data_IF_973761629043
#
_entry.id   IF_973761629043
#
_cell.length_a   1.000
_cell.length_b   1.000
_cell.length_c   1.000
_cell.angle_alpha   90.00
_cell.angle_beta   90.00
_cell.angle_gamma   90.00
#
_symmetry.space_group_name_H-M   'P 1'
#
loop_
_entity.id
_entity.type
_entity.pdbx_description
1 polymer ?
#
# COMPACT_ATOMS: atom_id res chain seq x y z
N UNK A 1 8.12 -18.71 -24.31
CA UNK A 1 8.88 -19.28 -23.10
C UNK A 1 7.75 -20.23 -22.78
N UNK A 2 8.05 -21.81 -22.62
CA UNK A 2 7.26 -23.05 -22.11
C UNK A 2 6.79 -22.68 -20.84
N UNK A 3 5.56 -23.00 -20.19
CA UNK A 3 4.56 -22.69 -18.61
C UNK A 3 6.15 -23.66 -17.66
N UNK A 4 6.62 -24.45 -17.76
CA UNK A 4 7.68 -25.32 -17.51
C UNK A 4 9.08 -24.44 -17.21
N UNK A 5 9.39 -23.52 -18.35
CA UNK A 5 10.19 -23.24 -18.31
C UNK A 5 10.45 -21.40 -17.63
N UNK A 6 8.77 -21.18 -17.54
CA UNK A 6 8.92 -19.81 -17.06
C UNK A 6 8.79 -20.52 -15.32
N UNK A 7 8.13 -21.36 -14.62
CA UNK A 7 8.58 -21.75 -13.61
C UNK A 7 9.56 -22.14 -13.38
N UNK A 8 10.29 -22.56 -13.89
CA UNK A 8 12.21 -23.01 -13.34
C UNK A 8 12.51 -21.72 -13.41
N UNK A 9 12.52 -20.41 -14.50
CA UNK A 9 13.42 -19.73 -13.83
C UNK A 9 12.33 -18.46 -12.90
N UNK A 10 11.21 -18.62 -12.29
CA UNK A 10 10.44 -18.10 -10.94
C UNK A 10 11.32 -18.73 -10.17
N UNK A 11 11.27 -20.11 -9.85
CA UNK A 11 11.82 -20.69 -8.74
C UNK A 11 13.34 -20.04 -8.61
N UNK A 12 14.07 -20.12 -9.61
CA UNK A 12 15.57 -19.95 -9.42
C UNK A 12 15.90 -18.58 -8.89
N UNK A 13 15.29 -17.41 -9.91
CA UNK A 13 15.06 -16.28 -9.67
C UNK A 13 14.83 -16.02 -7.75
N UNK A 14 13.51 -16.46 -7.41
CA UNK A 14 13.24 -16.91 -5.73
C UNK A 14 14.16 -16.77 -4.66
N UNK A 15 15.17 -18.36 -5.00
CA UNK A 15 15.94 -18.77 -4.65
C UNK A 15 17.15 -18.18 -4.13
N UNK A 16 17.20 -17.78 -5.55
CA UNK A 16 18.86 -16.33 -5.98
C UNK A 16 18.68 -14.90 -5.15
N UNK A 17 17.40 -14.31 -5.02
CA UNK A 17 16.84 -13.53 -4.07
C UNK A 17 17.08 -13.78 -2.53
N UNK A 18 16.57 -14.56 -2.37
CA UNK A 18 16.56 -15.33 -0.70
C UNK A 18 18.36 -15.45 -0.07
N UNK A 19 19.10 -15.86 -1.29
CA UNK A 19 20.19 -16.02 -1.37
C UNK A 19 20.96 -14.67 -0.71
N UNK A 20 20.72 -14.11 -2.04
CA UNK A 20 21.19 -12.60 -1.81
C UNK A 20 21.03 -11.67 -0.49
N UNK A 21 19.62 -11.81 -0.08
CA UNK A 21 19.15 -11.15 1.47
C UNK A 21 19.98 -12.24 2.42
N UNK A 22 20.55 -13.46 2.49
CA UNK A 22 21.37 -14.00 3.78
C UNK A 22 22.73 -13.55 3.41
N UNK A 23 23.33 -13.48 2.29
CA UNK A 23 24.99 -13.64 2.11
C UNK A 23 24.73 -11.72 1.92
N UNK A 24 23.98 -10.73 2.05
CA UNK A 24 24.06 -9.13 1.47
C UNK A 24 23.54 -8.58 2.87
N UNK A 25 22.75 -9.11 3.16
CA UNK A 25 21.95 -8.66 4.24
C UNK A 25 21.88 -9.35 5.77
N UNK A 26 20.67 -10.13 6.26
CA UNK A 26 20.69 -10.61 7.47
C UNK A 26 19.67 -11.97 7.31
N UNK A 27 19.47 -12.36 8.02
CA UNK A 27 18.61 -13.55 8.43
C UNK A 27 17.70 -13.33 8.36
N UNK A 28 16.98 -12.34 8.86
CA UNK A 28 15.95 -11.94 9.48
C UNK A 28 15.15 -10.81 8.10
N UNK A 29 15.80 -10.56 7.14
CA UNK A 29 15.46 -10.27 5.79
C UNK A 29 15.07 -11.17 5.08
N UNK A 30 16.16 -12.00 4.88
CA UNK A 30 15.78 -13.08 4.52
C UNK A 30 14.56 -14.31 4.81
N UNK A 31 13.95 -13.88 5.77
CA UNK A 31 12.98 -15.34 6.18
C UNK A 31 11.51 -13.81 6.00
N UNK A 32 11.74 -12.87 5.90
CA UNK A 32 10.66 -11.81 5.54
C UNK A 32 10.40 -11.93 3.95
N UNK A 33 11.61 -12.17 3.33
CA UNK A 33 11.78 -12.05 1.95
C UNK A 33 11.09 -13.37 1.72
N UNK A 34 11.53 -14.78 2.05
CA UNK A 34 11.01 -15.91 1.93
C UNK A 34 9.48 -15.96 2.23
N UNK A 35 8.88 -15.85 3.11
CA UNK A 35 7.84 -15.25 3.31
C UNK A 35 6.91 -14.75 2.45
N UNK A 36 6.90 -13.99 1.89
CA UNK A 36 6.37 -12.94 0.54
C UNK A 36 6.78 -13.39 -0.20
N UNK A 37 7.33 -14.47 -0.47
CA UNK A 37 7.68 -15.50 -2.21
C UNK A 37 6.24 -15.91 -1.70
N UNK A 38 6.75 -17.27 -0.69
CA UNK A 38 5.68 -18.28 -0.55
C UNK A 38 4.22 -17.47 -0.19
N UNK A 39 3.86 -17.01 0.50
CA UNK A 39 2.91 -16.41 0.52
C UNK A 39 1.93 -15.74 -0.67
N UNK A 40 2.65 -15.21 -1.47
CA UNK A 40 2.20 -14.56 -3.04
C UNK A 40 1.65 -16.27 -3.46
N UNK A 41 2.60 -16.50 -3.70
CA UNK A 41 2.85 -18.09 -4.47
C UNK A 41 1.80 -18.75 -4.51
N UNK A 42 1.77 -18.98 -2.82
CA UNK A 42 1.25 -20.43 -2.45
C UNK A 42 -0.46 -19.97 -2.10
N UNK A 43 -0.35 -18.82 -0.88
CA UNK A 43 -1.96 -18.44 -0.65
C UNK A 43 -2.54 -17.44 -1.77
N UNK A 44 -1.68 -16.33 -2.39
CA UNK A 44 -2.29 -15.23 -3.38
C UNK A 44 -2.73 -16.37 -4.58
N UNK A 45 -1.67 -16.33 -5.38
CA UNK A 45 -1.67 -17.13 -6.77
C UNK A 45 -2.38 -18.50 -6.69
N UNK A 46 -2.12 -19.25 -5.95
CA UNK A 46 -2.76 -20.99 -6.64
C UNK A 46 -3.91 -20.76 -5.95
N UNK A 47 -3.77 -20.38 -4.63
CA UNK A 47 -5.66 -20.34 -3.99
C UNK A 47 -6.31 -19.50 -4.17
N UNK A 48 -6.11 -17.88 -3.92
CA UNK A 48 -6.81 -17.05 -3.37
C UNK A 48 -7.50 -16.16 -4.18
N UNK A 49 -6.89 -16.35 -5.45
CA UNK A 49 -6.88 -15.44 -6.96
C UNK A 49 -8.00 -15.85 -7.72
N UNK A 50 -8.36 -17.41 -7.59
CA UNK A 50 -9.70 -18.22 -8.15
C UNK A 50 -10.33 -17.82 -7.46
N UNK A 51 -10.36 -18.37 -6.26
CA UNK A 51 -11.43 -18.67 -5.17
C UNK A 51 -12.06 -17.74 -4.50
N UNK A 52 -11.68 -16.74 -4.14
CA UNK A 52 -12.51 -15.62 -2.93
C UNK A 52 -12.44 -14.04 -3.79
N UNK A 53 -13.50 -13.70 -3.39
CA UNK A 53 -12.95 -11.98 -3.57
C UNK A 53 -12.49 -10.76 -3.04
N UNK A 54 -11.92 -11.71 -1.76
CA UNK A 54 -11.47 -11.36 -0.77
C UNK A 54 -9.68 -11.51 -1.01
N UNK A 55 -9.62 -11.59 -2.21
CA UNK A 55 -8.22 -11.97 -2.66
C UNK A 55 -6.95 -11.16 -2.71
N UNK A 56 -7.60 -9.69 -3.14
CA UNK A 56 -6.93 -9.11 -2.95
C UNK A 56 -6.51 -8.04 -1.40
N UNK A 57 -7.31 -8.37 -0.41
CA UNK A 57 -7.15 -8.04 0.57
C UNK A 57 -6.09 -9.14 1.39
N UNK A 58 -6.39 -10.51 1.31
CA UNK A 58 -5.54 -10.67 1.91
C UNK A 58 -4.12 -11.44 1.27
N UNK A 59 -3.99 -11.17 0.21
CA UNK A 59 -3.09 -11.42 -0.95
C UNK A 59 -2.00 -9.93 -1.11
N UNK A 60 -2.59 -8.72 -0.08
CA UNK A 60 -1.75 -7.54 -0.58
C UNK A 60 -0.79 -7.60 0.32
N UNK A 61 -1.25 -8.37 1.75
CA UNK A 61 -0.14 -8.76 2.81
C UNK A 61 1.33 -9.16 2.16
N UNK A 62 1.41 -9.71 1.29
CA UNK A 62 2.86 -9.97 0.51
C UNK A 62 3.52 -8.58 0.07
N UNK A 63 2.77 -7.86 -0.51
CA UNK A 63 3.06 -6.51 -1.40
C UNK A 63 3.29 -5.75 -0.11
N UNK A 64 2.40 -5.68 1.08
CA UNK A 64 3.10 -4.75 2.21
C UNK A 64 4.52 -5.31 2.97
N UNK A 65 4.77 -6.41 2.57
CA UNK A 65 6.05 -6.84 3.39
C UNK A 65 7.51 -5.86 2.85
N UNK A 66 7.62 -5.63 1.84
CA UNK A 66 8.71 -4.68 1.22
C UNK A 66 9.09 -3.50 2.84
N UNK A 67 9.06 -2.77 2.73
CA UNK A 67 9.17 -2.27 4.40
C UNK A 67 9.78 -2.49 5.30
N UNK A 68 9.79 -3.71 5.71
CA UNK A 68 9.90 -4.63 7.35
C UNK A 68 11.19 -5.65 6.16
N UNK A 69 11.13 -6.01 5.04
CA UNK A 69 12.36 -6.50 4.62
C UNK A 69 13.43 -5.26 4.12
N UNK A 70 13.11 -4.39 4.10
CA UNK A 70 14.12 -3.10 3.99
C UNK A 70 14.24 -2.60 5.14
N UNK A 71 13.92 -2.73 6.36
CA UNK A 71 14.11 -2.13 7.72
C UNK A 71 15.09 -3.39 7.97
N UNK A 72 14.71 -4.62 8.23
CA UNK A 72 15.60 -5.49 8.81
C UNK A 72 16.76 -5.42 7.94
N UNK A 73 17.05 -5.60 6.74
CA UNK A 73 18.27 -4.59 5.93
C UNK A 73 19.52 -3.75 6.13
N UNK A 74 18.13 -2.84 7.00
CA UNK A 74 19.26 -1.31 7.34
C UNK A 74 19.62 -1.76 8.72
N UNK A 75 19.15 -2.83 9.55
CA UNK A 75 19.31 -2.61 11.01
C UNK A 75 20.64 -3.50 11.15
N UNK A 76 21.54 -3.47 9.96
CA UNK A 76 22.86 -4.63 10.09
C UNK A 76 22.30 -5.78 10.32
N UNK A 77 22.79 -6.48 11.15
CA UNK A 77 23.60 -7.87 11.62
C UNK A 77 22.39 -8.60 12.58
N UNK A 78 20.87 -8.76 11.95
CA UNK A 78 19.88 -9.75 12.56
C UNK A 78 19.92 -10.50 12.15
N UNK A 79 20.05 -11.86 13.44
CA UNK A 79 20.07 -13.46 13.49
C UNK A 79 18.40 -13.57 14.16
N UNK A 80 18.78 -15.63 13.70
CA UNK A 80 17.05 -15.72 13.88
C UNK A 80 17.75 -16.46 15.30
N UNK A 81 16.98 -16.53 16.30
CA UNK A 81 17.44 -17.23 17.55
C UNK A 81 16.15 -18.40 17.37
N UNK A 82 16.20 -19.63 17.45
CA UNK A 82 15.29 -20.77 17.56
C UNK A 82 15.63 -21.66 18.98
N UNK A 83 15.98 -20.70 20.36
CA UNK A 83 16.41 -21.40 21.47
C UNK A 83 14.70 -21.77 22.09
N UNK A 84 13.62 -20.91 21.68
CA UNK A 84 12.28 -20.94 21.75
C UNK A 84 11.36 -20.43 20.98
N UNK A 85 10.00 -20.89 21.13
CA UNK A 85 9.48 -20.34 19.65
C UNK A 85 9.10 -18.08 20.35
N UNK A 86 8.96 -18.17 21.55
CA UNK A 86 8.80 -16.75 22.09
C UNK A 86 10.56 -16.08 21.53
N UNK A 87 11.70 -16.50 21.44
CA UNK A 87 12.76 -16.16 21.18
C UNK A 87 13.13 -15.89 19.33
N UNK A 88 12.37 -17.02 18.68
CA UNK A 88 12.19 -17.36 17.34
C UNK A 88 11.43 -15.90 17.30
N UNK A 89 9.93 -16.03 17.57
CA UNK A 89 9.15 -14.80 17.64
C UNK A 89 9.83 -12.95 17.67
N UNK A 90 10.72 -13.33 18.94
CA UNK A 90 10.91 -11.70 19.07
C UNK A 90 12.30 -11.52 18.16
N UNK A 91 12.83 -12.90 17.29
CA UNK A 91 14.03 -12.27 16.95
C UNK A 91 13.19 -11.94 15.11
N UNK A 92 12.41 -12.01 14.94
CA UNK A 92 11.75 -11.63 13.61
C UNK A 92 10.69 -10.34 13.75
N UNK A 93 10.24 -10.19 14.43
CA UNK A 93 8.95 -9.26 14.95
C UNK A 93 9.85 -8.06 15.56
N UNK A 94 10.59 -8.06 16.53
CA UNK A 94 11.37 -7.20 17.11
C UNK A 94 12.37 -6.65 16.08
N UNK A 95 11.94 -5.16 15.55
CA UNK A 95 13.18 -4.78 14.62
C UNK A 95 13.33 -3.20 15.18
N UNK A 96 13.54 -2.94 16.21
CA UNK A 96 13.82 -1.82 16.92
C UNK A 96 12.91 -0.89 17.09
N UNK A 97 12.19 -0.70 16.02
CA UNK A 97 10.84 0.63 15.83
C UNK A 97 9.53 -0.22 15.28
N UNK A 98 9.10 0.67 15.69
CA UNK A 98 7.60 0.48 14.88
C UNK A 98 7.27 1.32 13.60
N UNK A 99 7.72 1.81 13.15
CA UNK A 99 7.72 2.20 11.75
C UNK A 99 7.60 1.31 10.39
N UNK A 100 8.60 0.03 10.41
CA UNK A 100 8.63 -0.70 9.45
C UNK A 100 6.99 -1.81 9.68
N UNK A 101 6.34 -2.32 10.75
CA UNK A 101 4.85 -2.11 10.66
C UNK A 101 3.97 -0.89 10.34
N UNK A 102 4.22 0.12 10.55
CA UNK A 102 3.54 1.74 10.23
C UNK A 102 3.19 1.20 8.87
N UNK A 103 4.82 1.52 8.09
CA UNK A 103 4.39 0.92 6.68
C UNK A 103 3.93 0.23 6.27
N UNK A 104 4.24 -1.13 6.72
CA UNK A 104 3.52 -2.31 6.50
C UNK A 104 1.98 -2.49 6.12
N UNK A 105 1.64 -1.75 7.71
CA UNK A 105 0.10 -1.77 7.52
C UNK A 105 -0.56 -0.36 6.61
N UNK A 106 0.35 0.52 6.45
CA UNK A 106 -0.05 1.74 5.18
C UNK A 106 -0.39 0.96 4.08
N UNK A 107 1.03 -0.06 3.28
CA UNK A 107 0.49 -0.53 2.19
C UNK A 107 -0.57 -1.78 1.93
N UNK A 108 -0.90 -2.20 3.85
CA UNK A 108 -1.86 -3.65 3.41
C UNK A 108 -3.06 -2.45 3.55
N UNK A 109 -3.60 -1.71 4.05
CA UNK A 109 -4.80 -1.00 4.80
C UNK A 109 -4.75 0.08 2.93
N UNK A 110 -3.87 0.77 2.08
CA UNK A 110 -4.04 0.92 1.19
C UNK A 110 -4.44 0.11 -0.21
N UNK A 111 -3.95 -1.18 0.09
CA UNK A 111 -4.12 -1.86 -1.01
C UNK A 111 -5.75 -2.46 -1.75
N UNK A 112 -6.64 -2.51 -1.09
CA UNK A 112 -7.79 -2.86 -1.35
C UNK A 112 -8.62 -1.78 -2.03
N UNK A 113 -8.86 -0.44 -1.02
CA UNK A 113 -9.36 0.58 -2.18
C UNK A 113 -8.42 1.11 -3.10
N UNK A 114 -7.07 0.92 -3.43
CA UNK A 114 -6.06 1.22 -4.43
C UNK A 114 -7.17 0.03 -6.09
N UNK A 115 -6.80 -1.00 -5.31
CA UNK A 115 -7.42 -2.15 -6.70
C UNK A 115 -8.34 -2.26 -6.79
N UNK A 116 -9.63 -2.08 -6.04
CA UNK A 116 -10.91 -2.14 -6.12
C UNK A 116 -11.30 -0.62 -6.91
N UNK A 117 -11.10 0.44 -6.82
CA UNK A 117 -10.97 1.56 -7.81
C UNK A 117 -10.42 1.21 -9.04
N UNK A 118 -9.51 0.91 -9.26
CA UNK A 118 -8.63 0.13 -10.57
C UNK A 118 -10.26 -0.89 -11.11
N UNK A 119 -10.38 -1.56 -10.19
CA UNK A 119 -11.26 -3.30 -10.93
C UNK A 119 -12.92 -2.33 -11.22
N UNK A 120 -13.30 -1.06 -10.69
CA UNK A 120 -14.29 -0.44 -11.13
C UNK A 120 -14.30 0.59 -12.23
N UNK A 121 -13.15 0.97 -12.01
CA UNK A 121 -12.39 2.10 -13.63
C UNK A 121 -12.75 1.15 -14.87
N UNK A 122 -12.09 -0.17 -14.82
CA UNK A 122 -11.54 -1.32 -15.90
C UNK A 122 -12.91 -2.74 -15.35
N UNK A 123 -13.98 -2.38 -15.13
CA UNK A 123 -14.93 -3.68 -14.89
C UNK A 123 -15.00 -3.66 -16.43
N UNK A 124 -15.53 -4.05 -17.52
CA UNK A 124 -15.54 -5.03 -18.43
C UNK A 124 -14.34 -5.73 -18.64
N UNK A 125 -12.98 -5.23 -18.61
CA UNK A 125 -11.34 -6.10 -18.73
C UNK A 125 -11.44 -6.81 -17.86
N UNK A 126 -12.01 -6.93 -16.57
CA UNK A 126 -11.92 -7.59 -15.23
C UNK A 126 -13.03 -8.84 -15.15
N UNK A 127 -14.21 -8.51 -16.23
CA UNK A 127 -14.98 -9.38 -16.17
C UNK A 127 -14.76 -10.48 -17.44
N UNK A 128 -14.21 -9.92 -18.26
CA UNK A 128 -13.55 -10.76 -19.83
C UNK A 128 -12.79 -12.07 -19.29
N UNK A 129 -11.87 -11.62 -18.30
CA UNK A 129 -11.18 -12.86 -17.89
C UNK A 129 -11.57 -13.80 -16.70
N UNK A 130 -12.87 -13.61 -16.13
CA UNK A 130 -13.26 -14.31 -15.34
C UNK A 130 -12.58 -14.38 -13.88
N UNK A 131 -11.70 -13.08 -13.83
CA UNK A 131 -11.28 -12.93 -11.87
C UNK A 131 -12.07 -12.20 -11.64
N UNK A 132 -12.65 -13.35 -9.82
CA UNK A 132 -13.68 -12.73 -9.13
C UNK A 132 -13.02 -11.27 -8.23
N UNK A 133 -13.41 -9.95 -8.86
CA UNK A 133 -13.20 -8.83 -8.29
C UNK A 133 -14.77 -8.42 -7.63
N UNK A 134 -14.28 -7.76 -6.48
CA UNK A 134 -15.09 -7.40 -5.45
C UNK A 134 -16.62 -6.95 -6.34
N UNK A 135 -16.11 -5.75 -7.36
CA UNK A 135 -17.60 -5.21 -8.06
C UNK A 135 -18.52 -6.01 -8.70
N UNK A 136 -17.52 -7.26 -9.73
CA UNK A 136 -18.15 -8.00 -10.31
C UNK A 136 -19.14 -8.96 -9.89
N UNK A 137 -18.48 -9.80 -8.32
CA UNK A 137 -18.47 -10.60 -7.70
C UNK A 137 -20.67 -10.26 -6.47
N UNK A 138 -19.70 -9.05 -5.87
CA UNK A 138 -20.05 -8.33 -4.65
C UNK A 138 -21.73 -7.19 -5.14
N UNK A 139 -21.30 -6.49 -6.72
CA UNK A 139 -21.99 -5.61 -6.55
C UNK A 139 -20.61 -4.06 -6.26
N UNK A 140 -21.12 -3.03 -7.04
CA UNK A 140 -20.70 -1.31 -6.69
C UNK A 140 -20.99 -1.33 -5.49
N UNK A 141 -22.23 -1.30 -4.78
CA UNK A 141 -22.41 -0.74 -3.89
C UNK A 141 -21.37 -1.51 -2.39
N UNK A 142 -21.32 -2.85 -2.45
CA UNK A 142 -20.66 -3.60 -1.17
C UNK A 142 -19.45 -2.94 -1.18
N UNK A 143 -18.71 -3.20 -2.62
CA UNK A 143 -17.54 -2.68 -2.87
C UNK A 143 -16.88 -1.44 -2.23
N UNK A 144 -18.15 -0.29 -2.08
CA UNK A 144 -17.75 0.99 -2.36
C UNK A 144 -18.18 1.33 -0.42
N UNK A 145 -18.50 0.34 -0.02
CA UNK A 145 -18.07 0.23 1.85
C UNK A 145 -17.22 -0.23 2.12
N UNK A 146 -16.84 -1.27 1.58
CA UNK A 146 -15.87 -1.58 2.14
C UNK A 146 -14.47 -0.47 1.89
N UNK A 147 -14.46 0.00 0.27
CA UNK A 147 -13.57 0.91 0.17
C UNK A 147 -13.43 1.94 1.02
N UNK A 148 -14.73 2.71 1.34
CA UNK A 148 -15.13 4.06 2.55
C UNK A 148 -14.18 2.81 4.26
N UNK A 149 -14.12 2.15 4.47
CA UNK A 149 -14.31 1.00 5.46
C UNK A 149 -12.73 1.45 5.35
N UNK A 150 -11.29 1.26 4.20
CA UNK A 150 -10.28 1.08 4.40
C UNK A 150 -9.83 2.54 4.06
N UNK A 151 -10.44 3.28 3.51
CA UNK A 151 -10.13 4.86 3.84
C UNK A 151 -10.35 5.36 5.05
N UNK A 152 -11.11 5.02 6.18
CA UNK A 152 -11.44 5.34 7.14
C UNK A 152 -10.05 4.22 7.98
N UNK A 153 -9.62 3.45 7.77
CA UNK A 153 -8.74 2.88 8.69
C UNK A 153 -7.74 3.45 8.45
N UNK A 154 -7.26 4.29 6.86
CA UNK A 154 -6.27 4.49 6.60
C UNK A 154 -5.80 5.91 7.62
N UNK A 155 -6.70 6.60 7.94
CA UNK A 155 -6.84 8.14 8.37
C UNK A 155 -6.40 7.86 9.93
N UNK A 156 -7.12 6.61 10.63
CA UNK A 156 -7.00 6.02 12.21
C UNK A 156 -5.47 6.13 11.97
N UNK A 157 -4.99 4.97 11.18
CA UNK A 157 -3.84 4.56 11.12
C UNK A 157 -2.52 6.29 10.91
N UNK A 158 -3.04 6.96 10.37
CA UNK A 158 -2.18 8.38 10.16
C UNK A 158 -1.68 9.00 11.49
N UNK A 159 -3.08 8.68 12.32
CA UNK A 159 -2.66 9.47 13.61
C UNK A 159 -1.35 8.56 14.51
N UNK A 160 -1.58 7.44 13.90
CA UNK A 160 -0.21 6.79 14.75
C UNK A 160 1.12 6.82 14.37
N UNK A 161 1.20 7.86 12.79
CA UNK A 161 2.57 8.06 12.45
C UNK A 161 3.74 8.91 12.67
N UNK A 162 3.43 9.88 13.77
CA UNK A 162 4.27 10.37 14.81
C UNK A 162 4.86 9.16 15.71
N UNK A 163 3.93 8.68 16.55
CA UNK A 163 4.19 7.30 17.62
C UNK A 163 4.90 6.43 16.71
N UNK A 164 5.11 6.28 15.71
CA UNK A 164 5.86 4.68 14.67
C UNK A 164 7.00 5.79 14.43
N UNK A 165 7.79 6.81 14.55
CA UNK A 165 9.09 7.57 14.55
C UNK A 165 10.04 7.44 15.75
N UNK A 166 9.33 6.56 16.93
CA UNK A 166 9.82 6.83 18.14
C UNK A 166 10.16 7.79 18.79
N UNK A 167 10.96 8.35 19.51
CA UNK A 167 11.69 8.99 20.40
C UNK A 167 11.00 10.72 20.11
N UNK A 168 10.38 10.56 19.27
CA UNK A 168 9.60 11.55 19.10
C UNK A 168 8.78 12.41 20.11
N UNK A 169 9.03 13.52 20.65
CA UNK A 169 7.88 14.13 22.22
C UNK A 169 6.97 14.81 21.47
N UNK A 170 5.94 14.84 22.20
CA UNK A 170 4.01 15.13 21.61
C UNK A 170 4.18 16.37 21.66
N UNK A 171 5.58 16.94 22.60
CA UNK A 171 5.52 18.65 22.24
C UNK A 171 6.33 19.12 21.30
N UNK A 172 7.14 18.45 20.72
CA UNK A 172 7.88 19.08 19.57
C UNK A 172 7.38 19.31 17.97
N UNK A 173 7.68 20.70 17.83
CA UNK A 173 7.00 20.73 16.69
C UNK A 173 6.96 19.87 15.32
N UNK A 174 8.01 19.11 15.22
CA UNK A 174 8.22 18.34 14.40
C UNK A 174 6.88 17.08 14.38
N UNK A 175 6.43 16.75 15.39
CA UNK A 175 5.35 15.58 15.65
C UNK A 175 4.63 16.25 14.96
N UNK A 176 3.87 17.36 15.52
CA UNK A 176 2.62 18.12 14.64
C UNK A 176 3.03 18.01 13.28
N UNK A 177 3.97 19.13 12.71
CA UNK A 177 4.23 19.13 11.56
C UNK A 177 3.56 17.65 10.84
N UNK A 178 4.80 16.66 11.11
CA UNK A 178 4.69 15.72 10.58
C UNK A 178 3.43 14.71 10.84
N UNK A 179 2.46 14.63 11.98
CA UNK A 179 1.58 14.29 12.39
C UNK A 179 0.41 14.80 11.26
N UNK A 180 0.13 16.37 11.58
CA UNK A 180 -0.84 16.64 10.43
C UNK A 180 -0.99 16.89 9.36
N UNK A 181 0.50 16.70 8.96
CA UNK A 181 0.76 16.24 7.06
C UNK A 181 0.01 14.82 6.66
N UNK A 182 0.63 14.00 7.77
CA UNK A 182 0.38 12.43 7.35
C UNK A 182 -1.44 12.89 7.96
N UNK A 183 -2.01 13.21 8.27
CA UNK A 183 -3.31 13.39 8.58
C UNK A 183 -4.22 14.14 7.12
N UNK A 184 -3.75 14.99 6.56
CA UNK A 184 -4.22 16.07 5.80
C UNK A 184 -3.93 15.06 4.46
N UNK A 185 -2.98 14.28 4.61
CA UNK A 185 -2.71 13.18 3.35
C UNK A 185 -3.93 12.65 3.00
N UNK A 186 -4.18 11.51 3.97
CA UNK A 186 -5.18 10.98 4.16
C UNK A 186 -6.24 10.90 4.04
N UNK A 187 -6.89 12.09 4.55
CA UNK A 187 -7.61 12.53 4.54
C UNK A 187 -8.23 13.22 3.00
N UNK A 188 -7.13 13.47 2.29
CA UNK A 188 -7.36 13.72 1.05
C UNK A 188 -7.55 12.85 -0.04
N UNK A 189 -7.05 11.40 0.45
CA UNK A 189 -7.63 10.60 -0.40
C UNK A 189 -8.34 9.73 -0.01
N UNK A 190 -8.95 9.76 1.25
CA UNK A 190 -10.50 9.57 1.63
C UNK A 190 -11.51 9.97 1.03
N UNK A 191 -11.21 11.37 0.64
CA UNK A 191 -12.20 11.84 0.22
C UNK A 191 -11.86 11.63 -1.00
N UNK A 192 -11.41 10.96 -2.29
CA UNK A 192 -11.31 10.25 -3.53
C UNK A 192 -12.74 9.03 -3.29
N UNK A 193 -12.34 8.29 -2.25
CA UNK A 193 -12.96 7.10 -2.10
C UNK A 193 -14.11 7.73 -1.89
N UNK A 194 -14.42 8.10 -1.43
CA UNK A 194 -16.03 9.05 -0.19
C UNK A 194 -16.95 9.26 -1.64
N UNK A 195 -16.18 10.40 -2.88
CA UNK A 195 -16.93 11.15 -3.82
C UNK A 195 -17.31 10.00 -5.15
N UNK A 196 -16.37 8.37 -5.37
CA UNK A 196 -16.99 7.54 -6.28
C UNK A 196 -18.07 7.49 -6.16
N UNK A 197 -19.30 7.50 -7.67
CA UNK A 197 -20.24 7.65 -7.85
C UNK A 197 -19.89 6.35 -9.32
N UNK A 198 -20.64 5.63 -8.92
CA UNK A 198 -20.81 4.01 -9.89
C UNK A 198 -21.59 4.47 -10.85
N UNK A 199 -22.76 5.23 -10.51
CA UNK A 199 -24.13 5.87 -11.64
C UNK A 199 -23.86 6.93 -12.50
N UNK A 200 -22.68 7.63 -11.99
CA UNK A 200 -22.10 8.66 -12.99
C UNK A 200 -22.51 8.72 -14.72
N UNK A 201 -22.05 9.45 -15.53
CA UNK A 201 -21.76 8.76 -16.81
C UNK A 201 -20.74 8.74 -17.69
N UNK A 202 -20.69 6.97 -17.71
CA UNK A 202 -19.37 6.74 -18.19
C UNK A 202 -18.95 7.08 -19.81
N UNK A 203 -17.40 7.32 -19.67
CA UNK A 203 -16.67 7.66 -20.40
C UNK A 203 -16.77 7.03 -22.13
N UNK A 204 -16.41 7.35 -23.36
CA UNK A 204 -17.14 6.41 -24.32
C UNK A 204 -16.18 5.26 -24.36
N UNK A 205 -15.24 4.80 -23.34
CA UNK A 205 -14.96 3.17 -22.86
C UNK A 205 -15.72 2.71 -22.58
N UNK A 206 -16.76 3.49 -21.73
CA UNK A 206 -17.38 2.55 -20.73
C UNK A 206 -16.72 2.59 -19.01
N UNK A 207 -15.97 3.52 -18.76
CA UNK A 207 -14.76 3.69 -17.51
C UNK A 207 -15.46 4.72 -16.49
N UNK A 208 -15.76 4.65 -15.40
CA UNK A 208 -16.11 5.65 -14.46
C UNK A 208 -15.08 6.78 -13.59
N UNK A 209 -15.05 8.06 -13.76
CA UNK A 209 -14.00 8.97 -13.69
C UNK A 209 -13.86 9.01 -13.14
N UNK A 210 -15.11 9.19 -11.50
CA UNK A 210 -14.51 9.46 -10.35
C UNK A 210 -13.73 8.03 -9.99
N UNK A 211 -13.93 6.65 -10.21
CA UNK A 211 -13.09 5.36 -9.46
C UNK A 211 -11.80 5.77 -10.32
N UNK A 212 -11.50 6.33 -11.66
CA UNK A 212 -10.10 6.94 -12.18
C UNK A 212 -9.44 7.56 -11.61
N UNK A 213 -9.95 8.38 -10.86
CA UNK A 213 -9.53 9.87 -10.39
C UNK A 213 -8.81 8.92 -8.75
N UNK A 214 -9.83 8.44 -8.17
CA UNK A 214 -9.71 8.30 -6.84
C UNK A 214 -8.16 6.48 -7.50
N UNK A 215 -8.43 6.06 -7.77
CA UNK A 215 -6.80 5.36 -8.78
C UNK A 215 -5.54 5.84 -8.56
N UNK A 216 -5.56 6.88 -9.62
CA UNK A 216 -4.65 7.28 -9.96
C UNK A 216 -4.14 8.63 -8.62
N UNK A 217 -5.04 9.03 -8.23
CA UNK A 217 -4.13 9.68 -6.56
C UNK A 217 -4.20 8.70 -5.51
N UNK A 218 -4.54 7.75 -5.44
CA UNK A 218 -3.93 7.06 -4.65
C UNK A 218 -2.51 6.58 -4.70
N UNK A 219 -2.08 6.52 -6.20
CA UNK A 219 -0.95 6.49 -6.31
C UNK A 219 0.25 7.37 -5.88
N UNK A 220 -0.11 8.59 -6.03
CA UNK A 220 0.23 9.49 -5.68
C UNK A 220 0.21 9.79 -4.15
N UNK A 221 -0.73 9.41 -3.29
CA UNK A 221 -0.77 9.61 -1.72
C UNK A 221 0.36 8.62 -1.31
N UNK A 222 0.22 7.14 -1.52
CA UNK A 222 1.40 6.42 -0.97
C UNK A 222 2.33 6.86 -1.57
N UNK A 223 3.10 7.62 -2.48
CA UNK A 223 4.64 7.96 -2.41
C UNK A 223 4.87 9.25 -1.51
N UNK A 224 3.91 10.06 -1.68
CA UNK A 224 3.45 10.77 -0.84
C UNK A 224 3.74 10.85 0.51
N UNK A 225 3.16 9.67 0.66
CA UNK A 225 3.12 8.92 2.68
C UNK A 225 4.31 8.59 2.70
N UNK A 226 5.23 7.99 1.59
CA UNK A 226 6.68 7.36 1.65
C UNK A 226 7.96 8.67 2.07
N UNK A 227 7.28 9.62 0.87
CA UNK A 227 8.13 11.54 0.69
C UNK A 227 8.22 11.79 2.51
N UNK A 228 6.54 12.34 2.98
CA UNK A 228 6.74 12.55 4.23
C UNK A 228 7.58 11.87 5.55
N UNK A 229 7.27 10.52 5.70
CA UNK A 229 8.02 9.85 6.49
C UNK A 229 9.31 10.24 6.19
N UNK A 230 9.95 9.95 5.08
CA UNK A 230 11.48 10.08 4.90
C UNK A 230 12.12 11.63 4.89
N UNK A 231 11.36 12.55 4.44
CA UNK A 231 11.76 13.97 4.65
C UNK A 231 11.42 14.31 6.56
N UNK A 232 10.76 13.52 7.22
CA UNK A 232 10.48 13.79 8.40
C UNK A 232 11.50 13.17 9.06
N UNK A 233 12.36 11.99 8.78
CA UNK A 233 13.33 11.63 9.46
C UNK A 233 14.81 12.40 9.77
N UNK A 234 14.91 13.55 8.43
CA UNK A 234 15.84 14.74 8.69
C UNK A 234 15.38 15.77 9.60
N UNK A 235 14.53 15.63 10.65
CA UNK A 235 14.76 16.88 11.49
C UNK A 235 13.43 17.73 10.89
N UNK A 236 13.11 18.67 11.36
CA UNK A 236 11.92 19.68 11.28
C UNK A 236 11.99 20.34 10.03
N UNK A 237 13.01 20.67 9.38
CA UNK A 237 13.36 21.07 8.25
C UNK A 237 12.67 20.32 7.06
N UNK A 238 13.12 19.41 7.18
CA UNK A 238 13.11 17.95 6.55
C UNK A 238 11.24 17.73 6.42
N UNK A 239 10.78 17.48 7.56
CA UNK A 239 9.17 17.67 8.17
C UNK A 239 8.40 18.93 7.16
N UNK A 240 8.84 20.15 7.16
CA UNK A 240 8.11 21.03 6.46
C UNK A 240 8.28 21.07 4.86
N UNK A 241 9.54 20.14 4.58
CA UNK A 241 9.45 20.20 2.99
C UNK A 241 8.48 19.05 2.70
N UNK A 242 8.35 18.18 3.22
CA UNK A 242 7.34 17.08 2.63
C UNK A 242 6.03 17.58 2.90
N UNK A 243 5.69 18.16 4.10
CA UNK A 243 4.34 19.02 3.96
C UNK A 243 3.97 20.07 2.63
N UNK A 244 5.03 20.92 2.70
CA UNK A 244 5.04 21.67 1.04
C UNK A 244 4.82 20.91 0.41
N UNK A 245 5.31 20.01 -0.31
CA UNK A 245 5.58 19.00 -1.34
C UNK A 245 3.94 18.52 -1.42
N UNK A 246 3.28 18.11 0.05
CA UNK A 246 2.33 17.17 0.32
C UNK A 246 0.71 18.13 -0.39
N UNK A 247 1.23 19.67 0.41
CA UNK A 247 0.03 20.63 0.18
C UNK A 247 0.33 20.92 -2.03
N UNK A 248 1.29 20.95 -2.25
CA UNK A 248 1.45 20.97 -3.53
C UNK A 248 0.74 20.36 -4.13
N UNK A 249 1.11 19.17 -3.81
CA UNK A 249 0.24 18.08 -4.84
C UNK A 249 -1.24 18.50 -4.92
N UNK A 250 -1.75 18.30 -3.26
CA UNK A 250 -3.06 18.28 -3.47
C UNK A 250 -3.57 19.52 -3.72
N UNK A 251 -3.00 20.51 -3.59
CA UNK A 251 -3.88 21.88 -4.60
C UNK A 251 -3.98 21.95 -6.16
N UNK A 252 -2.95 21.01 -6.57
CA UNK A 252 -2.63 20.81 -8.01
C UNK A 252 -3.59 19.67 -8.35
N UNK A 253 -3.71 18.72 -7.83
CA UNK A 253 -5.04 17.92 -7.62
C UNK A 253 -6.23 18.56 -7.80
N UNK A 254 -6.52 19.09 -6.98
CA UNK A 254 -7.67 19.72 -6.43
C UNK A 254 -8.07 20.76 -7.41
N UNK A 255 -6.84 21.65 -8.08
CA UNK A 255 -7.51 22.85 -8.97
C UNK A 255 -7.26 21.88 -10.75
N UNK A 256 -7.00 20.80 -10.51
CA UNK A 256 -7.04 20.06 -11.93
C UNK A 256 -8.21 19.48 -11.94
N UNK A 257 -9.07 18.78 -10.50
CA UNK A 257 -10.21 18.22 -10.89
C UNK A 257 -11.79 19.47 -10.97
N UNK A 258 -10.83 20.75 -10.95
CA UNK A 258 -12.31 21.74 -11.27
C UNK A 258 -12.58 22.13 -12.33
N UNK A 259 -11.19 21.52 -13.36
CA UNK A 259 -11.54 22.33 -15.02
C UNK A 259 -12.69 21.41 -15.15
N UNK A 260 -13.42 22.36 -16.24
CA UNK A 260 -14.31 21.15 -17.24
C UNK A 260 -13.08 21.11 -17.87
N UNK A 261 -14.00 19.30 -18.50
CA UNK A 261 -13.40 18.93 -19.16
C UNK A 261 -13.80 19.00 -20.81
N UNK A 262 -12.82 19.31 -20.99
CA UNK A 262 -12.88 19.95 -22.59
C UNK A 262 -13.33 19.23 -23.76
N UNK A 263 -13.43 17.50 -23.41
CA UNK A 263 -13.96 16.66 -24.17
C UNK A 263 -15.42 16.64 -24.43
N UNK A 264 -16.30 17.60 -24.16
CA UNK A 264 -17.60 17.67 -24.83
C UNK A 264 -17.82 18.28 -25.66
N UNK A 265 -16.29 18.46 -26.67
CA UNK A 265 -17.17 19.14 -28.02
C UNK A 265 -16.20 19.11 -28.92
N UNK A 266 -16.13 17.79 -29.30
CA UNK A 266 -15.73 17.48 -30.62
C UNK A 266 -16.33 15.99 -31.24
#
# INVERSE_FOLDING_TARGET
MSANAALAFGIVISLLGVVWFLECANQVAAFWATFSILFYVLIYTIWLKRTSVQNIVIGGLAGATPPVIGWATAAGDLSINTDSLKDFANSIFDLGSWMPWYLLLLIFLWTPPHFWALALYRSKEYDAVGIPMMPGVKGHSRTLLEMKIYAVLLVILALLAPAAMGDMDRHDTIYHVFGWTAVIVNIWYARTVFIIDPDESRTESGRIPTAARSFFVSMVYLALMFVIVVTASAGLQGAILGAVLAATMILRDEWNARKPSDDVSA
#
